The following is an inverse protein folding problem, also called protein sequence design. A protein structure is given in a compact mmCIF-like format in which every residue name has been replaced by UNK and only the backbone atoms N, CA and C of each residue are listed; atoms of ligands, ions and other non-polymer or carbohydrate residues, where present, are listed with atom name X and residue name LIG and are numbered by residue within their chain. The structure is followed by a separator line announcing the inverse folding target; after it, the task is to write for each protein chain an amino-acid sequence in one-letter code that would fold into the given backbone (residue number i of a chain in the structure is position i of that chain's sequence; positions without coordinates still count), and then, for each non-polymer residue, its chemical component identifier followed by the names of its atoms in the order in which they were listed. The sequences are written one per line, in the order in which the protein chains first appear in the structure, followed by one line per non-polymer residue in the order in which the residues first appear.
data_IF_268516658209
#
_entry.id   IF_268516658209
#
_cell.length_a   1.000
_cell.length_b   1.000
_cell.length_c   1.000
_cell.angle_alpha   90.00
_cell.angle_beta   90.00
_cell.angle_gamma   90.00
#
_symmetry.space_group_name_H-M   'P 1'
#
loop_
_entity.id
_entity.type
_entity.pdbx_description
1 polymer ?
#
# COMPACT_ATOMS: atom_id res chain seq x y z
N UNK A 1 29.46 10.58 4.21
CA UNK A 1 28.37 9.24 3.38
C UNK A 1 27.08 10.07 3.65
N UNK A 2 26.48 10.32 2.39
CA UNK A 2 25.38 11.02 2.38
C UNK A 2 24.79 10.63 0.95
N UNK A 3 23.94 9.60 1.03
CA UNK A 3 23.27 9.75 -0.49
C UNK A 3 22.06 11.02 -0.90
N UNK A 4 22.39 11.06 -1.85
CA UNK A 4 20.62 12.13 -2.48
C UNK A 4 19.96 11.87 -2.79
N UNK A 5 19.24 12.86 -2.06
CA UNK A 5 17.49 12.35 -2.04
C UNK A 5 17.10 12.42 -3.85
N UNK A 6 16.48 11.05 -3.99
CA UNK A 6 16.49 10.91 -5.57
C UNK A 6 14.86 11.30 -5.23
N UNK A 7 14.86 12.53 -6.29
CA UNK A 7 13.19 13.44 -6.73
C UNK A 7 13.01 11.83 -7.56
N UNK A 8 11.60 11.23 -7.64
CA UNK A 8 10.94 10.56 -8.44
C UNK A 8 10.30 11.34 -9.22
N UNK A 9 9.95 11.69 -10.62
CA UNK A 9 9.99 12.71 -11.23
C UNK A 9 8.61 12.22 -12.18
N UNK A 10 7.38 12.33 -11.30
CA UNK A 10 5.91 11.24 -12.05
C UNK A 10 5.63 12.03 -13.26
N UNK A 11 5.74 12.02 -14.63
CA UNK A 11 5.05 12.23 -15.44
C UNK A 11 3.26 12.15 -15.33
N UNK A 12 2.73 12.79 -16.02
CA UNK A 12 1.54 12.09 -15.82
C UNK A 12 0.71 11.39 -17.26
N UNK A 13 1.32 10.52 -17.54
CA UNK A 13 0.69 9.37 -18.33
C UNK A 13 -1.46 9.19 -18.10
N UNK A 14 -1.80 8.60 -18.98
CA UNK A 14 -3.35 8.47 -18.82
C UNK A 14 -3.30 7.48 -17.47
N UNK A 15 -4.13 6.89 -16.79
CA UNK A 15 -4.36 6.42 -15.65
C UNK A 15 -4.57 5.48 -16.15
N UNK A 16 -3.80 4.39 -15.48
CA UNK A 16 -4.09 2.79 -15.81
C UNK A 16 -5.55 2.40 -14.38
N UNK A 17 -6.53 2.05 -15.54
CA UNK A 17 -8.11 1.73 -15.80
C UNK A 17 -7.97 0.10 -15.26
N UNK A 18 -8.22 -0.26 -14.45
CA UNK A 18 -8.43 -1.75 -14.09
C UNK A 18 -9.99 -2.16 -13.58
N UNK A 19 -10.16 -2.96 -14.62
CA UNK A 19 -11.92 -3.13 -14.33
C UNK A 19 -12.06 -4.79 -14.40
N UNK A 20 -12.58 -4.72 -12.73
CA UNK A 20 -12.98 -6.06 -12.34
C UNK A 20 -13.81 -6.71 -13.21
N UNK A 21 -15.32 -6.04 -14.09
CA UNK A 21 -15.74 -6.56 -14.75
C UNK A 21 -15.68 -6.68 -16.70
N UNK A 22 -14.39 -6.57 -17.33
CA UNK A 22 -14.22 -6.74 -18.25
C UNK A 22 -12.69 -7.21 -18.01
N UNK A 23 -12.41 -8.15 -16.71
CA UNK A 23 -11.18 -9.42 -16.55
C UNK A 23 -11.15 -10.53 -16.90
N UNK A 24 -10.52 -10.91 -18.08
CA UNK A 24 -11.08 -11.90 -18.26
C UNK A 24 -10.43 -13.15 -17.30
N UNK A 25 -9.90 -13.43 -16.01
CA UNK A 25 -9.67 -13.79 -15.30
C UNK A 25 -11.18 -13.89 -13.89
N UNK A 26 -12.05 -13.43 -14.11
CA UNK A 26 -12.78 -12.93 -13.23
C UNK A 26 -13.66 -14.43 -12.80
N UNK A 27 -13.92 -14.16 -11.55
CA UNK A 27 -14.71 -15.36 -10.99
C UNK A 27 -13.52 -16.90 -10.93
N UNK A 28 -12.37 -16.74 -11.02
CA UNK A 28 -11.46 -17.54 -11.10
C UNK A 28 -11.09 -17.84 -9.48
N UNK A 29 -10.08 -19.28 -9.60
CA UNK A 29 -9.01 -18.64 -8.14
C UNK A 29 -8.06 -17.44 -8.51
N UNK A 30 -7.83 -17.34 -9.52
CA UNK A 30 -6.81 -16.45 -9.74
C UNK A 30 -7.68 -14.91 -8.90
N UNK A 31 -8.45 -14.82 -8.97
CA UNK A 31 -9.13 -13.33 -8.31
C UNK A 31 -8.78 -13.44 -6.99
N UNK A 32 -8.96 -14.44 -6.63
CA UNK A 32 -8.17 -14.75 -4.85
C UNK A 32 -7.39 -13.93 -4.08
N UNK A 33 -6.20 -13.82 -4.84
CA UNK A 33 -4.55 -13.24 -4.83
C UNK A 33 -4.51 -12.26 -5.75
N UNK A 34 -5.69 -11.88 -6.51
CA UNK A 34 -5.65 -10.58 -6.93
C UNK A 34 -5.59 -9.12 -6.12
N UNK A 35 -4.65 -8.36 -6.62
CA UNK A 35 -4.64 -6.87 -6.07
C UNK A 35 -6.00 -5.79 -5.42
N UNK A 36 -6.50 -6.20 -6.66
CA UNK A 36 -8.23 -5.70 -6.93
C UNK A 36 -8.98 -5.86 -5.21
N UNK A 37 -8.84 -7.52 -5.08
CA UNK A 37 -9.56 -7.48 -4.09
C UNK A 37 -9.37 -7.31 -3.02
N UNK A 38 -8.03 -6.66 -2.88
CA UNK A 38 -7.33 -6.14 -0.94
C UNK A 38 -7.49 -4.30 -1.30
N UNK A 39 -7.48 -3.73 -2.88
CA UNK A 39 -7.62 -2.56 -2.73
C UNK A 39 -9.10 -1.74 -2.66
N UNK A 40 -10.30 -2.85 -3.22
CA UNK A 40 -11.22 -3.18 -3.28
C UNK A 40 -12.29 -3.20 -2.06
N UNK A 41 -11.98 -4.06 -1.27
CA UNK A 41 -12.38 -4.59 -0.23
C UNK A 41 -13.01 -3.43 1.07
N UNK A 42 -13.86 -4.21 1.83
CA UNK A 42 -14.01 -3.07 2.81
C UNK A 42 -13.58 -2.85 4.01
N UNK A 43 -12.84 -1.51 3.96
CA UNK A 43 -11.44 -0.75 4.39
C UNK A 43 -12.11 -1.44 6.07
N UNK A 44 -13.32 -1.59 6.71
CA UNK A 44 -13.37 -2.16 8.03
C UNK A 44 -12.49 -3.43 8.39
N UNK A 45 -12.55 -4.25 7.06
CA UNK A 45 -12.31 -5.35 6.93
C UNK A 45 -10.02 -5.29 7.19
N UNK A 46 -9.92 -4.21 6.78
CA UNK A 46 -8.71 -4.23 6.80
C UNK A 46 -7.44 -3.40 7.72
N UNK A 47 -8.51 -3.04 8.66
CA UNK A 47 -7.71 -2.02 9.45
C UNK A 47 -6.62 -3.43 10.54
N UNK A 48 -5.69 -3.00 10.41
CA UNK A 48 -4.14 -3.19 10.79
C UNK A 48 -3.90 -2.64 12.19
N UNK A 49 -4.35 -3.52 13.34
CA UNK A 49 -4.15 -2.63 14.84
C UNK A 49 -2.49 -3.26 15.11
N UNK A 50 -1.66 -2.04 15.17
CA UNK A 50 -0.31 -2.95 15.95
C UNK A 50 0.17 -2.54 17.13
N UNK A 51 0.60 -3.47 17.95
CA UNK A 51 0.81 -3.40 19.25
C UNK A 51 2.00 -2.24 19.89
N UNK A 52 2.42 -2.09 20.99
CA UNK A 52 3.24 -1.10 20.98
C UNK A 52 5.12 -1.34 20.57
N UNK A 53 5.08 -3.12 20.46
CA UNK A 53 5.97 -3.88 20.30
C UNK A 53 6.38 -3.48 18.74
N UNK A 54 5.40 -4.12 18.15
CA UNK A 54 5.35 -3.73 16.58
C UNK A 54 5.24 -2.42 16.00
N UNK A 55 4.57 -1.20 16.71
CA UNK A 55 4.93 -0.16 16.86
C UNK A 55 6.40 0.45 16.82
N UNK A 56 6.88 0.02 17.82
CA UNK A 56 8.17 0.50 17.72
C UNK A 56 9.02 -0.37 17.01
N UNK A 57 9.12 -1.51 16.41
CA UNK A 57 9.65 -2.22 15.35
C UNK A 57 9.40 -1.29 14.39
N UNK A 58 8.58 -1.23 13.71
CA UNK A 58 7.89 -0.10 12.53
C UNK A 58 9.16 1.17 12.48
N UNK A 59 8.99 2.09 13.47
CA UNK A 59 9.57 3.01 13.77
C UNK A 59 11.26 2.83 13.64
N UNK A 60 11.81 1.67 14.05
CA UNK A 60 13.09 1.41 13.76
C UNK A 60 13.10 1.50 12.46
N UNK A 61 12.51 0.66 11.70
CA UNK A 61 12.81 0.25 10.24
C UNK A 61 12.15 1.51 9.55
N UNK A 62 11.85 1.94 9.96
CA UNK A 62 11.53 3.77 8.95
C UNK A 62 12.67 4.65 9.82
N UNK A 63 13.05 4.52 10.63
CA UNK A 63 14.78 5.31 10.47
C UNK A 63 15.72 4.30 10.10
N UNK A 64 15.41 3.38 9.56
CA UNK A 64 16.69 2.82 9.15
C UNK A 64 16.56 3.35 7.16
N UNK A 65 15.24 3.67 7.29
CA UNK A 65 14.94 3.85 5.43
C UNK A 65 14.28 2.63 4.90
N UNK A 66 14.18 1.23 5.49
CA UNK A 66 13.62 0.19 5.42
C UNK A 66 12.33 0.14 5.19
N UNK A 67 11.37 0.97 5.03
CA UNK A 67 9.90 1.09 5.21
C UNK A 67 9.61 2.36 5.40
N UNK A 68 8.43 2.79 4.16
CA UNK A 68 7.95 4.18 4.50
C UNK A 68 7.49 4.70 5.85
N UNK A 69 7.54 6.20 6.06
CA UNK A 69 7.11 6.51 7.47
C UNK A 69 5.90 6.11 7.44
N UNK A 70 4.87 6.04 8.54
CA UNK A 70 3.82 6.07 8.40
C UNK A 70 2.84 7.50 7.91
N UNK A 71 2.02 7.27 7.12
CA UNK A 71 1.69 8.87 6.02
C UNK A 71 0.38 8.89 6.92
N UNK A 72 -0.51 7.80 6.83
CA UNK A 72 -1.61 7.68 7.66
C UNK A 72 -1.78 8.81 8.62
N UNK A 73 -2.30 10.04 8.95
CA UNK A 73 -2.61 10.84 10.06
C UNK A 73 -4.06 10.62 10.51
N UNK A 74 -3.87 10.08 11.32
CA UNK A 74 -5.38 10.22 12.06
C UNK A 74 -6.25 11.64 11.96
N UNK A 75 -7.50 11.59 11.64
CA UNK A 75 -8.40 12.77 10.91
C UNK A 75 -8.83 13.36 12.31
N UNK A 76 -8.97 14.11 12.95
CA UNK A 76 -9.20 14.55 14.41
C UNK A 76 -10.55 15.17 13.44
#
# INVERSE_FOLDING_TARGET
MNQPNRTITITPQSPLVISCDTCVMRSTAACDDCLVTHMCGDAQQTAVVFNFEEQRALRLLANAGMVPTLRHRAVS
#
